data_IF_920921664887
#
_entry.id   IF_920921664887
#
_cell.length_a   1.000
_cell.length_b   1.000
_cell.length_c   1.000
_cell.angle_alpha   90.00
_cell.angle_beta   90.00
_cell.angle_gamma   90.00
#
_symmetry.space_group_name_H-M   'P 1'
#
loop_
_entity.id
_entity.type
_entity.pdbx_description
1 polymer ?
#
# COMPACT_ATOMS: atom_id res chain seq x y z
N UNK A 1 -13.51 -13.09 -11.82
CA UNK A 1 -12.11 -13.44 -11.19
C UNK A 1 -11.01 -11.98 -11.06
N UNK A 2 -11.14 -11.18 -10.16
CA UNK A 2 -10.14 -10.48 -10.06
C UNK A 2 -8.87 -10.60 -10.10
N UNK A 3 -7.79 -10.24 -11.06
CA UNK A 3 -6.62 -10.70 -11.17
C UNK A 3 -6.18 -9.65 -10.19
N UNK A 4 -5.13 -10.59 -9.15
CA UNK A 4 -4.38 -9.71 -7.91
C UNK A 4 -3.29 -9.57 -8.65
N UNK A 5 -3.44 -7.92 -9.03
CA UNK A 5 -1.74 -7.26 -9.05
C UNK A 5 -0.83 -7.07 -7.83
N UNK A 6 0.12 -8.01 -8.40
CA UNK A 6 1.09 -7.78 -7.41
C UNK A 6 2.36 -7.00 -8.12
N UNK A 7 2.88 -6.64 -6.58
CA UNK A 7 4.33 -5.77 -6.71
C UNK A 7 5.50 -6.41 -6.65
N UNK A 8 6.70 -5.78 -6.91
CA UNK A 8 8.16 -6.64 -6.47
C UNK A 8 8.89 -5.11 -5.85
N UNK A 9 8.74 -5.78 -4.64
CA UNK A 9 9.82 -4.65 -3.80
C UNK A 9 11.26 -5.43 -3.83
N UNK A 10 12.56 -4.73 -4.04
CA UNK A 10 13.49 -5.15 -4.10
C UNK A 10 14.17 -4.62 -3.31
N UNK A 11 14.89 -4.81 -2.13
CA UNK A 11 15.64 -4.57 -1.41
C UNK A 11 17.50 -4.14 -1.40
N UNK A 12 18.16 -3.52 -0.65
CA UNK A 12 19.72 -3.24 -1.17
C UNK A 12 20.69 -5.04 -1.16
N UNK A 13 19.88 -5.65 -0.35
CA UNK A 13 20.83 -7.41 -0.56
C UNK A 13 20.02 -7.92 -1.62
N UNK A 14 19.67 -6.89 -2.97
CA UNK A 14 18.75 -7.88 -4.44
C UNK A 14 17.75 -8.74 -3.64
N UNK A 15 17.59 -9.13 -2.57
CA UNK A 15 16.06 -9.77 -1.99
C UNK A 15 14.67 -8.59 -2.65
N UNK A 16 14.30 -10.09 -3.53
CA UNK A 16 12.55 -10.04 -3.87
C UNK A 16 11.58 -10.33 -2.89
N UNK A 17 10.70 -8.86 -2.56
CA UNK A 17 9.46 -9.31 -2.01
C UNK A 17 8.07 -9.26 -2.70
N UNK A 18 7.44 -10.38 -2.94
CA UNK A 18 6.21 -10.06 -3.77
C UNK A 18 5.27 -9.97 -2.71
N UNK A 19 4.48 -8.56 -2.98
CA UNK A 19 3.27 -8.29 -2.15
C UNK A 19 2.28 -7.91 -3.21
N UNK A 20 0.95 -7.98 -2.52
CA UNK A 20 -0.29 -7.10 -3.17
C UNK A 20 0.14 -6.35 -3.64
N UNK A 21 -0.89 -5.65 -4.82
CA UNK A 21 -0.78 -3.95 -4.89
C UNK A 21 -1.56 -3.30 -3.55
N UNK A 22 -2.81 -3.96 -3.57
CA UNK A 22 -3.41 -3.12 -2.47
C UNK A 22 -3.07 -3.08 -0.97
N UNK A 23 -1.99 -4.04 -0.55
CA UNK A 23 -1.11 -3.75 0.42
C UNK A 23 0.11 -2.67 0.44
N UNK A 24 0.45 -2.92 -0.70
CA UNK A 24 1.93 -1.97 -1.32
C UNK A 24 1.11 -0.39 -0.72
N UNK A 25 0.24 -0.18 -1.92
CA UNK A 25 -0.46 0.84 -2.04
C UNK A 25 -1.33 1.82 -0.30
N UNK A 26 -0.88 1.29 0.46
CA UNK A 26 -1.23 1.88 1.54
C UNK A 26 -0.43 2.67 1.89
N UNK A 27 0.85 2.36 1.54
CA UNK A 27 1.93 3.68 1.89
C UNK A 27 2.13 4.65 0.23
N UNK A 28 1.84 5.91 0.77
CA UNK A 28 1.87 7.36 -0.11
C UNK A 28 3.09 7.13 -1.05
N UNK A 29 4.35 6.64 -0.48
CA UNK A 29 5.68 6.64 -0.95
C UNK A 29 5.54 6.15 -2.39
N UNK A 30 4.75 4.49 -2.01
CA UNK A 30 5.03 3.39 -3.22
C UNK A 30 3.80 3.96 -3.98
N UNK A 31 2.95 4.07 -3.53
CA UNK A 31 1.84 4.68 -4.83
C UNK A 31 2.72 5.49 -5.98
N UNK A 32 3.33 6.63 -4.77
CA UNK A 32 4.02 7.46 -6.01
C UNK A 32 4.89 6.85 -6.90
N UNK A 33 5.83 6.36 -6.40
CA UNK A 33 6.38 5.60 -7.21
C UNK A 33 6.32 4.32 -8.27
N UNK A 34 5.12 3.79 -7.87
CA UNK A 34 3.84 2.79 -9.32
C UNK A 34 3.31 3.75 -9.77
N UNK A 35 2.93 4.96 -9.50
CA UNK A 35 2.20 5.66 -10.32
C UNK A 35 2.67 7.24 -11.16
N UNK A 36 4.20 7.36 -10.40
CA UNK A 36 4.55 8.59 -11.23
C UNK A 36 4.64 8.87 -12.70
N UNK A 37 4.20 9.45 -13.76
CA UNK A 37 4.33 9.57 -14.82
C UNK A 37 5.78 9.47 -15.58
N UNK A 38 6.77 9.86 -14.83
CA UNK A 38 8.04 11.06 -14.94
C UNK A 38 9.01 10.27 -14.39
N UNK A 39 9.43 8.99 -14.37
CA UNK A 39 11.06 8.57 -14.53
C UNK A 39 10.87 6.73 -13.50
N UNK A 40 10.46 6.17 -13.52
CA UNK A 40 11.29 4.29 -13.15
C UNK A 40 10.19 3.55 -13.75
N UNK A 41 11.03 3.39 -15.08
CA UNK A 41 10.85 2.25 -16.23
C UNK A 41 10.32 0.82 -15.37
N UNK A 42 10.30 1.13 -13.49
CA UNK A 42 9.54 -0.08 -13.19
C UNK A 42 7.84 0.09 -12.89
N UNK A 43 7.54 1.12 -13.48
CA UNK A 43 6.11 1.12 -13.51
C UNK A 43 5.07 0.02 -14.74
N UNK A 44 5.55 -0.16 -15.86
CA UNK A 44 5.50 -1.21 -16.53
C UNK A 44 5.60 -2.75 -15.79
N UNK A 45 6.37 -3.13 -14.98
CA UNK A 45 6.79 -3.74 -14.65
C UNK A 45 6.54 -4.39 -12.91
N UNK A 46 5.81 -3.34 -12.40
CA UNK A 46 5.44 -3.23 -11.09
C UNK A 46 6.25 -3.67 -10.37
N UNK A 47 7.75 -2.96 -10.43
CA UNK A 47 8.90 -3.53 -9.45
C UNK A 47 9.12 -2.35 -8.51
N UNK A 48 10.08 -2.34 -7.69
CA UNK A 48 10.14 -1.07 -7.21
C UNK A 48 11.22 -1.66 -6.34
N UNK A 49 12.79 -0.99 -6.85
CA UNK A 49 14.11 -1.10 -6.17
C UNK A 49 14.27 0.21 -4.93
N UNK A 50 14.48 -0.58 -3.64
CA UNK A 50 15.19 0.39 -2.70
C UNK A 50 16.94 0.16 -1.91
N UNK A 51 17.47 0.91 -2.91
CA UNK A 51 18.99 0.16 -2.82
C UNK A 51 19.45 0.70 -0.96
N UNK A 52 18.83 1.22 -0.55
CA UNK A 52 19.20 2.31 1.22
C UNK A 52 18.18 0.97 2.09
N UNK A 53 17.50 0.21 1.85
CA UNK A 53 17.06 -0.66 2.96
C UNK A 53 16.86 -1.59 2.73
N UNK A 54 17.82 -2.58 3.85
CA UNK A 54 17.82 -4.17 3.99
C UNK A 54 17.19 -5.04 3.96
N UNK A 55 16.94 -6.34 3.48
CA UNK A 55 16.18 -6.89 3.00
C UNK A 55 15.39 -8.08 4.80
N UNK A 56 15.57 -7.57 5.89
CA UNK A 56 15.45 -7.84 7.28
C UNK A 56 14.49 -5.95 7.49
N UNK A 57 14.75 -5.37 7.54
CA UNK A 57 13.78 -3.80 7.38
C UNK A 57 12.94 -3.84 6.42
N UNK A 58 13.23 -4.61 4.98
CA UNK A 58 11.85 -4.47 4.16
C UNK A 58 11.08 -5.48 4.54
N UNK A 59 11.40 -6.37 5.08
CA UNK A 59 10.15 -7.85 5.68
C UNK A 59 9.50 -6.73 6.67
N UNK A 60 9.90 -6.68 7.40
CA UNK A 60 9.31 -5.69 8.26
C UNK A 60 8.31 -5.04 7.89
N UNK A 61 8.57 -3.97 7.22
CA UNK A 61 7.84 -3.31 6.04
C UNK A 61 7.03 -3.85 5.35
N UNK A 62 6.72 -4.92 5.09
CA UNK A 62 5.89 -5.63 4.08
C UNK A 62 4.64 -6.23 5.12
N UNK A 63 5.41 -6.85 6.45
CA UNK A 63 4.42 -7.34 7.42
C UNK A 63 3.18 -5.82 7.70
N UNK A 64 4.23 -4.82 8.07
CA UNK A 64 3.49 -3.65 8.44
C UNK A 64 2.53 -3.03 7.32
N UNK A 65 2.68 -3.12 6.18
CA UNK A 65 1.49 -2.81 5.22
C UNK A 65 -0.09 -4.11 4.73
N UNK A 66 0.29 -5.41 5.26
CA UNK A 66 -0.71 -6.43 5.57
C UNK A 66 -1.79 -5.99 6.64
N UNK A 67 -0.23 -5.81 7.72
CA UNK A 67 -1.24 -5.18 9.23
C UNK A 67 -2.04 -3.91 9.06
N UNK A 68 -1.62 -2.67 8.53
CA UNK A 68 -2.08 -1.58 8.06
C UNK A 68 -3.01 -1.68 7.32
N UNK A 69 -3.26 -2.59 5.89
CA UNK A 69 -4.04 -2.79 4.83
C UNK A 69 -5.28 -3.60 5.94
N UNK A 70 -5.32 -4.21 6.77
CA UNK A 70 -5.87 -5.26 7.73
C UNK A 70 -6.82 -3.86 8.98
N UNK A 71 -6.10 -3.55 9.27
CA UNK A 71 -6.49 -2.14 10.25
C UNK A 71 -7.45 -1.60 9.56
N UNK A 72 -6.72 -0.70 8.47
CA UNK A 72 -7.59 0.28 7.82
C UNK A 72 -8.56 0.31 7.59
N UNK A 73 -9.40 -1.14 7.18
CA UNK A 73 -10.76 -1.33 7.26
C UNK A 73 -11.21 -1.80 8.65
N UNK A 74 -10.65 -1.73 9.14
CA UNK A 74 -11.16 -1.76 10.70
C UNK A 74 -11.71 -0.40 11.07
N UNK A 75 -11.12 0.54 10.80
CA UNK A 75 -10.80 1.71 11.78
C UNK A 75 -12.34 2.57 10.55
N UNK A 76 -12.44 2.51 8.74
CA UNK A 76 -13.28 2.57 8.13
C UNK A 76 -14.98 2.11 8.57
N UNK A 77 -14.90 1.04 9.16
CA UNK A 77 -16.38 0.65 10.07
C UNK A 77 -16.46 1.39 11.04
N UNK A 78 -15.69 1.81 11.79
CA UNK A 78 -15.94 3.02 12.91
C UNK A 78 -16.46 4.23 12.21
N UNK A 79 -15.27 4.89 11.43
CA UNK A 79 -15.68 6.33 10.85
C UNK A 79 -17.04 5.95 10.06
N UNK A 80 -17.30 4.96 9.14
CA UNK A 80 -18.82 5.13 8.50
C UNK A 80 -20.00 5.08 9.61
N UNK A 81 -20.13 4.36 11.13
CA UNK A 81 -20.78 4.23 12.14
C UNK A 81 -20.87 5.88 12.50
N UNK A 82 -19.42 6.99 12.60
CA UNK A 82 -19.97 8.18 13.18
C UNK A 82 -20.36 9.35 11.38
N UNK A 83 -19.91 8.68 10.36
CA UNK A 83 -20.68 9.65 8.82
C UNK A 83 -22.18 9.37 9.24
N UNK A 84 -22.61 7.97 9.26
CA UNK A 84 -24.17 7.96 9.27
C UNK A 84 -25.18 8.46 10.15
N UNK A 85 -24.53 9.12 11.41
CA UNK A 85 -24.95 10.00 12.45
C UNK A 85 -24.87 11.05 12.50
N UNK A 86 -23.92 11.83 11.36
CA UNK A 86 -23.49 13.16 11.25
C UNK A 86 -24.19 13.92 9.63
N UNK A 87 -25.18 12.98 9.07
CA UNK A 87 -25.89 13.63 8.26
C UNK A 87 -27.79 13.06 8.44
N UNK A 88 -27.77 13.71 9.65
CA UNK A 88 -29.75 13.82 9.70
C UNK A 88 -29.67 15.02 10.59
N UNK A 89 -28.65 16.14 11.02
CA UNK A 89 -29.20 17.40 12.05
C UNK A 89 -28.73 18.27 11.15
N UNK A 90 -29.20 18.64 9.55
CA UNK A 90 -28.94 20.10 9.13
C UNK A 90 -30.32 19.96 7.97
N UNK A 91 -31.45 19.56 8.13
CA UNK A 91 -32.70 20.25 7.26
C UNK A 91 -33.27 19.63 8.54
N UNK A 92 -33.94 21.06 9.28
CA UNK A 92 -35.22 21.17 10.42
C UNK A 92 -34.96 22.50 10.80
#
# INVERSE_FOLDING_TARGET
MKRKDTVKLISADEMEFVIDKDAAMVSQTIRNMLTSPGGFAETELGEVTFPEISAVILEKICQYFYWALQYSRFVFLYQCLVCVNAVDISNG
#
